data_IF_756425054451
#
_entry.id   IF_756425054451
#
_cell.length_a   1.000
_cell.length_b   1.000
_cell.length_c   1.000
_cell.angle_alpha   90.00
_cell.angle_beta   90.00
_cell.angle_gamma   90.00
#
_symmetry.space_group_name_H-M   'P 1'
#
loop_
_entity.id
_entity.type
_entity.pdbx_description
1 polymer ?
#
# COMPACT_ATOMS: atom_id res chain seq x y z
N UNK A 1 4.05 2.11 -23.35
CA UNK A 1 5.08 1.65 -23.83
C UNK A 1 5.16 0.11 -23.35
N UNK A 2 5.25 -0.19 -22.30
CA UNK A 2 5.46 -1.56 -21.96
C UNK A 2 4.05 -2.00 -22.14
N UNK A 3 2.46 -2.07 -22.58
CA UNK A 3 1.16 -2.38 -22.69
C UNK A 3 1.43 -2.94 -24.34
N UNK A 4 2.71 -2.24 -25.23
CA UNK A 4 2.58 -2.40 -26.30
C UNK A 4 3.60 -3.49 -26.53
N UNK A 5 4.77 -3.46 -25.43
CA UNK A 5 5.84 -4.42 -25.40
C UNK A 5 4.73 -5.85 -25.21
N UNK A 6 4.43 -5.75 -24.18
CA UNK A 6 3.45 -7.14 -23.96
C UNK A 6 2.86 -7.40 -24.91
N UNK A 7 2.16 -6.82 -25.66
CA UNK A 7 1.26 -7.21 -26.96
C UNK A 7 2.19 -7.78 -28.03
N UNK A 8 2.60 -6.68 -28.46
CA UNK A 8 4.05 -7.72 -29.34
C UNK A 8 4.54 -8.57 -29.32
N UNK A 9 5.43 -9.28 -27.69
CA UNK A 9 5.42 -9.95 -27.42
C UNK A 9 4.77 -11.56 -27.55
N UNK A 10 3.65 -10.92 -27.09
CA UNK A 10 2.30 -12.58 -26.82
C UNK A 10 1.91 -12.09 -28.94
N UNK A 11 3.00 -11.95 -29.68
CA UNK A 11 2.18 -11.58 -31.66
C UNK A 11 1.25 -10.91 -32.20
N UNK A 12 0.61 -10.01 -31.07
CA UNK A 12 -0.57 -9.02 -31.28
C UNK A 12 -0.12 -7.87 -32.00
N UNK A 13 -0.95 -7.64 -32.90
CA UNK A 13 -0.68 -5.97 -33.13
C UNK A 13 -1.36 -4.68 -32.34
N UNK A 14 -2.92 -5.07 -31.59
CA UNK A 14 -2.95 -4.47 -30.72
C UNK A 14 -3.38 -4.93 -29.18
N UNK A 15 -3.41 -3.81 -28.43
CA UNK A 15 -3.11 -3.65 -26.83
C UNK A 15 -4.32 -4.00 -26.02
N UNK A 16 -4.48 -5.07 -25.73
CA UNK A 16 -5.44 -5.26 -24.73
C UNK A 16 -5.25 -4.87 -23.58
N UNK A 17 -6.88 -4.47 -22.86
CA UNK A 17 -7.01 -4.06 -21.49
C UNK A 17 -6.26 -5.11 -20.62
N UNK A 18 -6.02 -6.55 -20.67
CA UNK A 18 -4.97 -6.85 -19.53
C UNK A 18 -3.55 -6.89 -19.81
N UNK A 19 -3.41 -6.50 -21.12
CA UNK A 19 -1.44 -5.79 -21.11
C UNK A 19 -1.40 -4.73 -20.65
N UNK A 20 -2.43 -3.50 -20.38
CA UNK A 20 -2.39 -2.60 -20.07
C UNK A 20 -2.42 -2.40 -17.96
N UNK A 21 -3.34 -3.59 -17.92
CA UNK A 21 -3.19 -4.19 -16.28
C UNK A 21 -1.67 -4.70 -15.90
N UNK A 22 -1.04 -5.53 -16.53
CA UNK A 22 -0.20 -6.01 -16.40
C UNK A 22 1.05 -5.38 -16.43
N UNK A 23 1.37 -4.05 -17.72
CA UNK A 23 1.92 -2.88 -17.72
C UNK A 23 2.38 -2.24 -16.91
N UNK A 24 0.83 -1.96 -15.68
CA UNK A 24 1.24 -1.01 -14.85
C UNK A 24 1.12 -1.57 -13.45
N UNK A 25 0.88 -3.07 -13.22
CA UNK A 25 1.54 -3.80 -12.41
C UNK A 25 3.11 -4.15 -12.53
N UNK A 26 3.92 -4.39 -13.48
CA UNK A 26 4.86 -4.58 -13.60
C UNK A 26 5.97 -3.39 -13.08
N UNK A 27 5.12 -1.91 -13.73
CA UNK A 27 6.03 -0.96 -13.74
C UNK A 27 5.84 -0.52 -12.19
N UNK A 28 4.97 -0.69 -11.43
CA UNK A 28 4.55 -0.44 -10.17
C UNK A 28 5.46 -1.24 -9.38
N UNK A 29 5.25 -2.93 -9.45
CA UNK A 29 6.02 -3.63 -9.06
C UNK A 29 6.70 -4.47 -8.90
N UNK A 30 7.14 -4.51 -10.35
CA UNK A 30 8.42 -5.12 -11.12
C UNK A 30 7.30 -6.33 -11.29
N UNK A 31 8.52 -7.42 -11.99
CA UNK A 31 7.97 -8.53 -12.63
C UNK A 31 7.70 -9.59 -12.29
N UNK A 32 6.55 -10.19 -12.38
CA UNK A 32 5.79 -11.73 -12.14
C UNK A 32 7.30 -12.59 -11.70
N UNK A 33 7.13 -13.08 -10.37
CA UNK A 33 8.51 -13.59 -9.53
C UNK A 33 7.72 -15.48 -10.52
N UNK A 34 7.58 -16.35 -11.66
CA UNK A 34 6.85 -17.70 -11.82
C UNK A 34 7.16 -19.08 -11.82
N UNK A 35 8.70 -18.24 -11.42
CA UNK A 35 10.02 -19.47 -10.82
C UNK A 35 10.16 -19.51 -9.38
N UNK A 36 9.41 -18.46 -8.49
CA UNK A 36 9.85 -18.46 -7.20
C UNK A 36 8.61 -19.69 -6.63
N UNK A 37 9.54 -21.02 -6.52
CA UNK A 37 8.95 -22.10 -6.16
C UNK A 37 8.72 -21.36 -3.67
N UNK A 38 7.55 -20.99 -3.74
CA UNK A 38 6.91 -20.69 -2.63
C UNK A 38 6.37 -21.70 -1.51
N UNK A 39 6.63 -22.81 -0.37
CA UNK A 39 6.37 -23.40 0.60
C UNK A 39 4.74 -23.11 0.88
N UNK A 40 3.90 -24.47 0.98
CA UNK A 40 2.79 -24.00 0.95
C UNK A 40 1.99 -23.86 2.38
N UNK A 41 2.36 -23.82 3.64
CA UNK A 41 2.60 -22.70 5.07
C UNK A 41 2.80 -21.27 4.20
N UNK A 42 3.94 -20.47 3.40
CA UNK A 42 3.81 -19.53 3.29
C UNK A 42 2.80 -19.22 2.37
N UNK A 43 2.38 -19.52 1.35
CA UNK A 43 1.63 -19.41 0.66
C UNK A 43 0.15 -19.10 1.34
N UNK A 44 -0.65 -19.55 2.26
CA UNK A 44 -0.95 -19.79 3.13
C UNK A 44 -1.03 -18.59 3.66
N UNK A 45 -0.31 -18.20 4.46
CA UNK A 45 0.31 -17.55 5.30
C UNK A 45 -0.24 -15.78 4.02
N UNK A 46 0.59 -15.96 3.26
CA UNK A 46 0.22 -14.59 2.48
C UNK A 46 -1.21 -14.58 1.69
N UNK A 47 -1.39 -15.64 1.62
CA UNK A 47 -3.42 -15.66 1.53
C UNK A 47 -3.97 -14.64 2.28
N UNK A 48 -3.89 -15.22 3.66
CA UNK A 48 -4.61 -14.67 4.85
C UNK A 48 -3.92 -13.08 4.81
N UNK A 49 -2.79 -13.00 4.72
CA UNK A 49 -2.25 -11.72 4.90
C UNK A 49 -3.05 -10.90 4.14
N UNK A 50 -2.73 -11.58 2.56
CA UNK A 50 -3.59 -10.13 1.54
C UNK A 50 -4.79 -9.53 1.40
N UNK A 51 -6.04 -11.28 1.37
CA UNK A 51 -7.12 -11.26 1.82
C UNK A 51 -7.41 -10.32 3.44
N UNK A 52 -7.16 -10.48 4.16
CA UNK A 52 -7.32 -9.26 5.37
C UNK A 52 -7.08 -7.70 5.55
N UNK A 53 -5.80 -7.42 4.28
CA UNK A 53 -6.14 -6.28 3.78
C UNK A 53 -7.19 -5.61 2.71
N UNK A 54 -7.40 -7.18 2.07
CA UNK A 54 -8.55 -6.83 0.85
C UNK A 54 -10.25 -6.52 1.66
N UNK A 55 -10.50 -7.48 2.73
CA UNK A 55 -11.59 -6.99 3.77
C UNK A 55 -11.58 -6.12 4.78
N UNK A 56 -10.58 -5.53 5.60
CA UNK A 56 -10.55 -4.54 5.59
C UNK A 56 -10.89 -3.05 4.52
N UNK A 57 -10.35 -3.25 3.47
CA UNK A 57 -10.55 -2.34 2.30
C UNK A 57 -11.63 -1.85 2.21
N UNK A 58 -12.54 -3.71 2.00
CA UNK A 58 -13.93 -3.93 1.68
C UNK A 58 -15.11 -2.85 2.43
N UNK A 59 -14.66 -2.94 3.67
CA UNK A 59 -15.57 -2.86 4.94
C UNK A 59 -15.10 -1.68 5.27
N UNK A 60 -14.17 -1.13 5.37
CA UNK A 60 -14.26 0.17 6.18
C UNK A 60 -14.32 1.53 4.41
N UNK A 61 -14.10 1.11 3.54
CA UNK A 61 -14.28 1.74 2.07
C UNK A 61 -13.24 2.79 1.92
N UNK A 62 -13.50 4.10 2.43
CA UNK A 62 -12.59 4.88 2.16
C UNK A 62 -11.54 5.82 1.34
N UNK A 63 -12.55 5.39 0.10
CA UNK A 63 -12.32 6.08 -1.26
C UNK A 63 -11.30 5.42 -2.46
N UNK A 64 -11.32 4.07 -1.89
CA UNK A 64 -9.89 3.59 -2.53
C UNK A 64 -10.50 1.87 -2.52
N UNK A 65 -11.12 1.58 -3.43
CA UNK A 65 -11.58 0.08 -3.87
C UNK A 65 -10.63 -0.75 -3.95
N UNK A 66 -10.78 -1.87 -4.16
CA UNK A 66 -9.89 -3.33 -3.95
C UNK A 66 -10.01 -3.71 -5.03
N UNK A 67 -9.14 -3.97 -5.61
CA UNK A 67 -8.96 -4.30 -7.58
C UNK A 67 -8.59 -5.60 -7.70
N UNK A 68 -7.70 -5.73 -6.76
CA UNK A 68 -6.95 -7.45 -7.13
C UNK A 68 -6.48 -7.35 -5.70
N UNK A 69 -6.33 -9.31 -5.90
CA UNK A 69 -5.61 -9.50 -4.10
C UNK A 69 -4.98 -10.81 -5.30
N UNK A 70 -4.05 -10.93 -5.11
CA UNK A 70 -3.04 -12.28 -5.49
C UNK A 70 -2.02 -12.46 -4.94
N UNK A 71 -1.76 -13.79 -4.86
CA UNK A 71 -0.27 -14.40 -4.05
C UNK A 71 1.19 -14.47 -5.07
N UNK A 72 0.93 -14.13 -6.30
CA UNK A 72 1.83 -14.35 -7.18
C UNK A 72 3.24 -13.69 -6.71
N UNK A 73 4.04 -13.81 -6.54
CA UNK A 73 5.05 -12.65 -6.18
C UNK A 73 5.36 -11.83 -7.20
N UNK A 74 5.63 -10.85 -6.84
CA UNK A 74 6.25 -9.49 -7.63
C UNK A 74 7.42 -8.61 -7.08
N UNK A 75 8.96 -8.47 -7.26
CA UNK A 75 9.93 -7.86 -7.05
C UNK A 75 9.96 -8.49 -5.69
N UNK A 76 10.20 -7.60 -4.30
CA UNK A 76 10.49 -8.29 -3.15
C UNK A 76 8.65 -9.50 -2.34
N UNK A 77 7.92 -8.12 -2.93
CA UNK A 77 6.45 -9.12 -2.77
C UNK A 77 6.37 -10.66 -2.60
N UNK A 78 5.75 -11.30 -1.46
CA UNK A 78 5.08 -12.92 -2.01
C UNK A 78 3.83 -12.41 -2.28
N UNK A 79 2.98 -11.79 -1.78
CA UNK A 79 1.83 -11.52 -2.99
C UNK A 79 1.43 -9.80 -2.80
N UNK A 80 0.21 -9.41 -3.37
CA UNK A 80 0.10 -8.20 -2.92
C UNK A 80 -1.35 -7.79 -2.93
N UNK A 81 -2.39 -6.56 -2.60
CA UNK A 81 -3.26 -5.86 -2.73
C UNK A 81 -3.17 -4.61 -3.44
N UNK A 82 -3.93 -4.68 -4.77
CA UNK A 82 -4.02 -3.17 -5.28
C UNK A 82 -5.50 -3.12 -4.65
N UNK A 83 -5.15 -1.66 -4.43
CA UNK A 83 -6.75 -0.40 -4.79
C UNK A 83 -6.12 0.12 -5.37
N UNK A 84 -7.22 0.76 -6.12
CA UNK A 84 -7.51 1.91 -6.97
C UNK A 84 -8.11 2.82 -6.13
N UNK A 85 -8.12 4.13 -6.21
CA UNK A 85 -9.02 5.22 -5.84
C UNK A 85 -10.41 5.15 -6.70
N UNK A 86 -10.85 5.81 -6.08
CA UNK A 86 -12.43 5.93 -7.07
C UNK A 86 -12.21 7.59 -7.71
N UNK A 87 -12.00 8.11 -7.05
CA UNK A 87 -11.64 9.62 -7.66
C UNK A 87 -9.96 10.09 -7.60
N UNK A 88 -9.78 10.79 -8.16
CA UNK A 88 -8.56 11.45 -7.85
C UNK A 88 -8.59 12.76 -6.75
N UNK A 89 -8.16 12.43 -5.63
CA UNK A 89 -8.41 13.96 -5.14
C UNK A 89 -6.71 14.56 -4.39
N UNK A 90 -6.86 15.67 -4.58
CA UNK A 90 -5.45 16.36 -4.34
C UNK A 90 -5.98 16.35 -2.86
N UNK A 91 -6.49 16.60 -1.71
CA UNK A 91 -6.89 16.86 -0.70
C UNK A 91 -7.43 15.34 -0.22
N UNK A 92 -6.51 14.98 0.93
CA UNK A 92 -6.73 13.89 2.01
C UNK A 92 -7.11 14.44 3.31
N UNK A 93 -8.45 13.45 3.28
CA UNK A 93 -9.24 13.91 4.96
C UNK A 93 -8.65 12.64 6.15
N UNK A 94 -8.51 13.64 6.90
CA UNK A 94 -7.96 12.59 8.63
C UNK A 94 -8.84 11.31 8.73
N UNK A 95 -10.04 11.14 8.08
CA UNK A 95 -10.93 9.82 8.26
C UNK A 95 -10.13 9.16 7.09
N UNK A 96 -9.93 9.56 5.57
CA UNK A 96 -9.26 8.96 4.75
C UNK A 96 -8.07 8.41 5.00
N UNK A 97 -7.38 9.17 5.79
CA UNK A 97 -6.09 8.63 6.23
C UNK A 97 -5.70 7.65 7.40
N UNK A 98 -7.34 7.65 8.21
CA UNK A 98 -7.06 6.77 9.22
C UNK A 98 -7.73 5.30 9.03
N UNK A 99 -8.71 5.67 7.67
CA UNK A 99 -8.92 4.08 6.88
C UNK A 99 -7.98 3.39 6.14
N UNK A 100 -7.12 4.11 5.83
CA UNK A 100 -5.94 3.86 5.04
C UNK A 100 -4.55 3.36 6.26
N UNK A 101 -4.82 3.47 6.85
CA UNK A 101 -3.66 2.91 8.16
C UNK A 101 -4.15 1.49 8.44
N UNK A 102 -5.76 1.72 8.76
CA UNK A 102 -6.77 0.49 9.20
C UNK A 102 -6.34 -0.52 8.60
N UNK A 103 -6.24 -0.02 6.94
CA UNK A 103 -6.13 -1.07 5.56
C UNK A 103 -4.76 -1.60 5.92
N UNK A 104 -3.70 -0.75 6.39
CA UNK A 104 -2.13 -1.46 6.39
C UNK A 104 -2.08 -2.35 7.37
N UNK A 105 -3.08 -2.38 8.85
CA UNK A 105 -2.82 -3.26 9.77
C UNK A 105 -3.69 -4.95 9.41
N UNK A 106 -4.15 -4.54 8.25
CA UNK A 106 -5.42 -5.60 8.06
C UNK A 106 -4.45 -7.05 7.71
N UNK A 107 -3.27 -6.97 7.11
CA UNK A 107 -2.78 -8.32 6.89
C UNK A 107 -2.44 -8.74 8.08
N UNK A 108 -1.73 -7.92 9.65
CA UNK A 108 -1.19 -8.04 10.42
C UNK A 108 -2.23 -8.66 11.17
N UNK A 109 -3.18 -8.39 11.23
CA UNK A 109 -4.75 -8.53 12.19
C UNK A 109 -5.10 -9.86 11.47
N UNK A 110 -5.12 -9.90 9.85
CA UNK A 110 -5.40 -11.30 9.90
C UNK A 110 -4.50 -12.65 10.38
N UNK A 111 -3.04 -12.45 9.65
CA UNK A 111 -2.09 -13.37 10.45
C UNK A 111 -2.59 -14.14 12.16
N UNK A 112 -2.44 -12.56 12.98
CA UNK A 112 -2.76 -12.99 14.48
C UNK A 112 -4.18 -13.23 14.59
N UNK A 113 -4.50 -13.52 14.06
CA UNK A 113 -6.39 -13.74 14.60
C UNK A 113 -5.84 -15.54 13.93
N UNK A 114 -5.60 -15.94 12.77
CA UNK A 114 -5.97 -17.24 12.19
C UNK A 114 -4.41 -17.97 12.62
N UNK A 115 -3.46 -17.42 13.01
CA UNK A 115 -2.07 -18.48 13.28
C UNK A 115 -1.66 -18.02 14.55
N UNK A 116 -2.17 -17.01 15.59
CA UNK A 116 -2.26 -16.46 16.43
C UNK A 116 -0.41 -15.63 16.77
N UNK A 117 -0.79 -14.97 18.19
CA UNK A 117 0.45 -14.09 18.29
C UNK A 117 1.65 -14.48 17.99
N UNK A 118 1.78 -15.36 18.53
CA UNK A 118 3.36 -16.12 18.73
C UNK A 118 3.73 -16.48 16.98
N UNK A 119 2.76 -16.56 15.75
CA UNK A 119 3.12 -16.66 14.60
C UNK A 119 3.13 -15.83 13.37
N UNK A 120 2.93 -14.40 13.97
CA UNK A 120 3.01 -13.44 13.56
C UNK A 120 3.94 -12.74 12.37
N UNK A 121 4.23 -12.96 11.18
CA UNK A 121 5.41 -12.66 10.24
C UNK A 121 6.13 -11.35 10.02
N UNK A 122 7.25 -11.69 9.78
CA UNK A 122 8.17 -10.36 9.40
C UNK A 122 7.57 -9.72 7.91
N UNK A 123 6.26 -10.71 7.44
CA UNK A 123 5.88 -9.55 6.50
C UNK A 123 5.35 -8.82 6.30
N UNK A 124 4.71 -7.94 7.52
CA UNK A 124 4.01 -6.70 7.94
C UNK A 124 4.72 -6.09 7.79
N UNK A 125 6.25 -5.89 7.77
CA UNK A 125 7.09 -4.68 8.08
C UNK A 125 6.88 -3.87 7.51
N UNK A 126 6.84 -3.46 6.11
CA UNK A 126 6.61 -2.76 5.25
C UNK A 126 5.24 -1.92 5.31
N UNK A 127 3.98 -2.55 5.34
CA UNK A 127 2.67 -2.23 6.02
C UNK A 127 3.11 -1.35 7.66
N UNK A 128 3.74 -1.96 8.73
CA UNK A 128 3.65 -0.77 9.82
C UNK A 128 4.28 -0.14 9.34
N UNK A 129 5.61 0.16 8.58
CA UNK A 129 6.36 1.37 8.35
C UNK A 129 5.72 2.22 7.86
N UNK A 130 4.86 1.99 6.96
CA UNK A 130 3.83 2.85 5.61
C UNK A 130 3.11 3.51 7.00
N UNK A 131 1.72 2.85 7.68
CA UNK A 131 1.46 3.22 8.50
C UNK A 131 1.71 4.25 9.76
N UNK A 132 3.11 3.49 10.15
CA UNK A 132 3.51 4.33 10.86
C UNK A 132 3.65 5.81 10.44
N UNK A 133 4.32 6.32 9.23
CA UNK A 133 5.12 7.24 8.93
C UNK A 133 3.84 8.01 8.27
N UNK A 134 2.20 7.27 8.06
CA UNK A 134 1.03 8.13 7.76
C UNK A 134 0.61 8.93 9.50
N UNK A 135 0.63 7.81 9.96
CA UNK A 135 0.03 8.20 11.16
C UNK A 135 1.00 9.80 12.07
N UNK A 136 2.66 9.26 11.99
CA UNK A 136 3.73 10.56 12.20
C UNK A 136 3.51 11.55 11.23
N UNK A 137 3.05 11.70 9.92
CA UNK A 137 2.96 12.66 9.25
C UNK A 137 1.19 13.36 9.92
N UNK A 138 0.25 13.24 9.89
CA UNK A 138 -0.85 13.63 10.54
C UNK A 138 -0.74 13.92 11.53
N UNK A 139 0.74 13.53 13.00
CA UNK A 139 0.41 14.30 14.06
C UNK A 139 1.51 15.26 13.80
N UNK A 140 2.34 15.25 13.40
CA UNK A 140 3.75 16.12 13.37
C UNK A 140 3.15 17.61 12.00
N UNK A 141 3.04 17.18 11.22
CA UNK A 141 2.78 17.88 9.85
C UNK A 141 1.45 18.75 9.50
N UNK A 142 0.63 17.46 9.72
CA UNK A 142 -0.69 17.85 9.21
C UNK A 142 -1.95 18.66 10.07
N UNK A 143 -1.17 18.55 11.71
CA UNK A 143 -2.20 19.31 12.49
C UNK A 143 -3.39 18.05 12.85
N UNK A 144 -3.24 17.48 12.36
CA UNK A 144 -4.89 16.47 13.28
C UNK A 144 -4.60 15.73 13.98
N UNK A 145 -3.47 16.08 15.05
CA UNK A 145 -3.78 15.71 16.45
C UNK A 145 -4.74 16.21 17.15
N UNK A 146 -5.53 15.41 17.83
CA UNK A 146 -6.68 16.29 18.87
C UNK A 146 -6.42 16.56 19.84
N UNK A 147 -5.17 16.05 20.20
CA UNK A 147 -4.31 16.34 21.51
C UNK A 147 -3.30 17.50 21.56
N UNK A 148 -2.60 17.79 20.24
CA UNK A 148 -1.44 19.46 19.85
C UNK A 148 -2.43 19.97 18.90
N UNK A 149 -3.93 20.02 18.65
CA UNK A 149 -4.04 20.79 17.79
C UNK A 149 -3.70 20.86 16.36
N UNK A 150 -3.56 22.47 15.23
CA UNK A 150 -2.85 22.30 14.26
C UNK A 150 -1.59 22.90 14.33
N UNK A 151 -0.85 22.60 15.33
CA UNK A 151 0.40 22.91 14.69
C UNK A 151 1.20 22.36 14.02
N UNK A 152 2.70 22.48 13.94
CA UNK A 152 3.44 21.96 13.13
C UNK A 152 4.53 21.61 14.47
N UNK A 153 5.04 20.26 14.18
CA UNK A 153 5.70 19.40 15.28
C UNK A 153 7.06 18.76 15.03
N UNK A 154 7.07 19.19 13.45
CA UNK A 154 8.36 18.72 12.66
C UNK A 154 8.93 19.65 12.81
N UNK A 155 10.57 19.28 13.93
CA UNK A 155 11.16 19.96 14.36
C UNK A 155 12.55 20.99 12.73
N UNK A 156 11.29 21.59 12.25
CA UNK A 156 12.25 22.22 10.89
C UNK A 156 13.23 23.19 11.69
N UNK A 157 14.56 22.94 11.41
CA UNK A 157 15.76 23.74 11.64
C UNK A 157 15.72 25.32 11.94
N UNK A 158 15.82 25.39 13.56
CA UNK A 158 15.24 26.95 13.51
C UNK A 158 16.00 28.04 13.00
N UNK A 159 17.15 27.59 11.81
CA UNK A 159 17.61 28.08 10.82
C UNK A 159 16.98 28.46 9.59
N UNK A 160 16.18 28.04 8.82
CA UNK A 160 15.18 28.26 8.07
C UNK A 160 13.91 29.69 7.92
N UNK A 161 13.58 29.63 9.35
CA UNK A 161 11.97 30.55 9.21
C UNK A 161 12.52 32.10 9.58
N UNK A 162 14.01 32.01 9.41
CA UNK A 162 14.54 33.53 9.97
C UNK A 162 15.10 34.28 8.48
N UNK A 163 15.87 33.39 7.46
CA UNK A 163 16.24 33.59 6.18
C UNK A 163 15.81 34.06 4.98
N UNK A 164 13.94 34.20 5.46
CA UNK A 164 13.15 34.07 3.93
C UNK A 164 12.72 35.88 4.00
N UNK A 165 13.38 36.47 5.01
CA UNK A 165 12.49 37.64 5.16
C UNK A 165 12.97 39.28 4.44
N UNK A 166 14.13 38.66 4.05
CA UNK A 166 15.16 39.95 3.30
C UNK A 166 15.82 39.48 2.05
N UNK A 167 14.87 39.83 1.42
CA UNK A 167 15.77 39.91 -0.31
C UNK A 167 14.78 40.37 -1.03
#
# INVERSE_FOLDING_TARGET
NEGAILAARAGRTEITMADLEEASEKVQMGPERKSKVVPEDEKRMVAYHEVGHGIVGYVIGGGDRVHKITMIPRGPAGGYTLSLPEEEKSFHSKKYMLDRIARYFGGRAAEEIIFGKDNITSGASNDIQVATGMAQQMVTKLGMSEKFGPVLLDGTREGDMFQSKYY
#
